data_IF_428374228617
#
_entry.id   IF_428374228617
#
_cell.length_a   1.000
_cell.length_b   1.000
_cell.length_c   1.000
_cell.angle_alpha   90.00
_cell.angle_beta   90.00
_cell.angle_gamma   90.00
#
_symmetry.space_group_name_H-M   'P 1'
#
loop_
_entity.id
_entity.type
_entity.pdbx_description
1 polymer ?
#
# COMPACT_ATOMS: atom_id res chain seq x y z
N UNK A 1 -22.95 8.33 -10.34
CA UNK A 1 -22.83 7.11 -9.16
C UNK A 1 -23.56 6.16 -9.66
N UNK A 2 -24.62 6.01 -10.82
CA UNK A 2 -25.94 5.13 -10.66
C UNK A 2 -25.53 4.02 -11.26
N UNK A 3 -24.54 3.77 -11.92
CA UNK A 3 -23.42 2.40 -11.85
C UNK A 3 -23.15 1.73 -10.74
N UNK A 4 -23.07 2.25 -9.98
CA UNK A 4 -22.69 1.11 -8.47
C UNK A 4 -23.81 1.30 -7.64
N UNK A 5 -24.85 2.06 -7.28
CA UNK A 5 -25.98 2.18 -6.75
C UNK A 5 -26.91 1.07 -6.84
N UNK A 6 -27.18 0.29 -5.80
CA UNK A 6 -28.07 -0.87 -5.70
C UNK A 6 -29.25 -0.43 -5.85
N UNK A 7 -30.26 -1.49 -6.35
CA UNK A 7 -31.55 -1.20 -6.77
C UNK A 7 -32.52 -1.07 -5.14
N UNK A 8 -32.98 -0.10 -5.03
CA UNK A 8 -33.60 0.57 -3.91
C UNK A 8 -34.88 -0.29 -4.01
N UNK A 9 -35.48 -0.58 -5.03
CA UNK A 9 -36.93 -1.24 -5.75
C UNK A 9 -37.94 -0.14 -5.17
N UNK A 10 -37.38 1.35 -5.48
CA UNK A 10 -38.19 2.53 -5.58
C UNK A 10 -39.27 2.42 -7.09
N UNK A 11 -40.45 3.27 -7.03
CA UNK A 11 -41.54 2.57 -8.28
C UNK A 11 -41.68 1.08 -8.44
N UNK A 12 -41.20 0.17 -7.76
CA UNK A 12 -41.81 -1.33 -8.14
C UNK A 12 -42.95 -1.53 -7.45
N UNK A 13 -44.16 -1.66 -8.72
CA UNK A 13 -45.33 -2.17 -8.23
C UNK A 13 -45.76 -3.55 -8.13
N UNK A 14 -46.37 -4.37 -7.10
CA UNK A 14 -46.50 -5.39 -7.29
C UNK A 14 -47.58 -5.73 -8.06
N UNK A 15 -47.77 -6.94 -8.46
CA UNK A 15 -48.45 -7.55 -9.50
C UNK A 15 -49.19 -8.79 -8.66
N UNK A 16 -48.77 -9.79 -8.35
CA UNK A 16 -48.90 -10.58 -7.39
C UNK A 16 -47.99 -11.42 -6.17
N UNK A 17 -48.33 -12.25 -5.19
CA UNK A 17 -47.40 -12.88 -4.95
C UNK A 17 -47.36 -14.08 -4.17
N UNK A 18 -46.67 -15.12 -4.07
CA UNK A 18 -46.53 -16.12 -3.57
C UNK A 18 -46.28 -17.01 -2.19
N UNK A 19 -46.57 -16.76 -1.50
CA UNK A 19 -46.05 -17.57 0.03
C UNK A 19 -45.55 -18.76 0.52
N UNK A 20 -43.84 -19.22 0.07
CA UNK A 20 -43.67 -20.75 0.32
C UNK A 20 -43.13 -21.00 1.51
N UNK A 21 -43.69 -22.32 2.41
CA UNK A 21 -43.14 -23.04 3.35
C UNK A 21 -41.80 -24.04 3.61
N UNK A 22 -40.71 -24.07 3.71
CA UNK A 22 -39.74 -24.98 3.13
C UNK A 22 -38.83 -25.39 4.35
N UNK A 23 -38.52 -26.25 4.75
CA UNK A 23 -37.78 -26.23 6.13
C UNK A 23 -37.88 -25.77 7.09
N UNK A 24 -39.13 -25.85 7.77
CA UNK A 24 -38.95 -24.50 9.11
C UNK A 24 -39.38 -23.12 8.73
N UNK A 25 -38.40 -22.47 7.41
CA UNK A 25 -38.17 -21.34 6.59
C UNK A 25 -39.43 -20.43 5.94
N UNK A 26 -39.43 -19.59 6.04
CA UNK A 26 -40.87 -18.62 5.00
C UNK A 26 -40.24 -18.13 4.32
N UNK A 27 -41.22 -18.04 2.72
CA UNK A 27 -39.87 -17.17 1.76
C UNK A 27 -41.60 -16.68 1.04
N UNK A 28 -41.39 -15.32 0.28
CA UNK A 28 -42.03 -14.78 -0.88
C UNK A 28 -41.40 -14.83 -1.97
N UNK A 29 -42.35 -15.33 -2.75
CA UNK A 29 -41.87 -14.93 -4.16
C UNK A 29 -42.68 -13.37 -4.69
N UNK A 30 -42.19 -12.53 -5.14
CA UNK A 30 -43.18 -11.28 -5.45
C UNK A 30 -42.89 -11.30 -7.02
N UNK A 31 -44.33 -10.46 -7.74
CA UNK A 31 -44.16 -10.53 -9.25
C UNK A 31 -44.46 -9.00 -9.43
N UNK A 32 -43.79 -8.43 -10.06
CA UNK A 32 -44.07 -6.78 -10.46
C UNK A 32 -44.56 -6.69 -11.81
N UNK A 33 -45.21 -5.49 -11.93
CA UNK A 33 -45.96 -4.86 -13.22
C UNK A 33 -45.24 -3.89 -13.86
N UNK A 34 -45.63 -3.39 -15.02
CA UNK A 34 -45.18 -2.49 -15.77
C UNK A 34 -43.90 -2.34 -16.25
N UNK A 35 -42.95 -1.88 -15.93
CA UNK A 35 -41.38 -1.46 -16.15
C UNK A 35 -40.50 -2.61 -15.92
N UNK A 36 -41.56 -3.43 -14.87
CA UNK A 36 -40.50 -4.24 -13.75
C UNK A 36 -41.52 -5.74 -14.28
N UNK A 37 -42.07 -5.71 -15.11
CA UNK A 37 -43.49 -7.28 -15.51
C UNK A 37 -42.09 -8.54 -15.70
N UNK A 38 -41.09 -8.02 -16.02
CA UNK A 38 -39.68 -9.13 -16.51
C UNK A 38 -39.34 -9.46 -15.16
N UNK A 39 -39.23 -8.90 -14.08
CA UNK A 39 -39.20 -9.03 -12.47
C UNK A 39 -39.54 -9.92 -11.81
N UNK A 40 -38.44 -10.78 -10.85
CA UNK A 40 -39.52 -11.16 -9.60
C UNK A 40 -38.50 -11.27 -8.40
N UNK A 41 -38.73 -11.30 -7.21
CA UNK A 41 -37.91 -10.77 -5.87
C UNK A 41 -38.05 -12.33 -4.96
N UNK A 42 -37.39 -12.72 -4.46
CA UNK A 42 -37.78 -14.04 -3.50
C UNK A 42 -36.95 -13.32 -2.29
N UNK A 43 -37.63 -13.26 -0.90
CA UNK A 43 -37.66 -12.91 0.39
C UNK A 43 -37.53 -14.14 1.32
N UNK A 44 -36.64 -14.32 2.07
CA UNK A 44 -36.95 -15.10 3.52
C UNK A 44 -37.83 -13.82 4.22
N UNK A 45 -38.75 -14.64 5.04
CA UNK A 45 -39.70 -14.23 6.05
C UNK A 45 -39.70 -14.68 7.66
N UNK A 46 -39.29 -14.11 8.39
CA UNK A 46 -39.82 -14.34 9.82
C UNK A 46 -41.16 -13.75 10.47
N UNK A 47 -42.35 -14.86 10.45
CA UNK A 47 -43.22 -13.99 10.85
C UNK A 47 -43.86 -13.40 9.45
N UNK A 48 -43.91 -12.21 9.95
CA UNK A 48 -44.58 -11.25 8.90
C UNK A 48 -43.35 -10.08 8.24
N UNK A 49 -42.71 -10.08 8.27
CA UNK A 49 -41.35 -9.26 8.53
C UNK A 49 -40.32 -10.14 7.39
N UNK A 50 -39.99 -9.52 6.51
CA UNK A 50 -38.96 -9.55 5.77
C UNK A 50 -37.38 -9.95 6.95
N UNK A 51 -36.85 -11.26 7.06
CA UNK A 51 -36.03 -11.49 8.18
C UNK A 51 -34.49 -12.48 7.33
N UNK A 52 -33.51 -12.03 6.96
CA UNK A 52 -32.52 -13.28 6.04
C UNK A 52 -32.00 -12.96 4.51
N UNK A 53 -32.43 -13.63 3.76
CA UNK A 53 -31.80 -13.16 2.09
C UNK A 53 -33.23 -12.65 1.64
N UNK A 54 -32.49 -11.95 0.60
CA UNK A 54 -33.40 -11.38 -0.38
C UNK A 54 -32.53 -11.43 -2.03
N UNK A 55 -33.45 -11.58 -2.93
CA UNK A 55 -32.85 -11.82 -4.21
C UNK A 55 -33.70 -11.34 -5.50
N UNK A 56 -33.46 -10.45 -5.69
CA UNK A 56 -34.03 -9.63 -6.99
C UNK A 56 -33.55 -10.48 -8.61
N UNK A 57 -34.75 -10.89 -9.52
CA UNK A 57 -33.89 -11.58 -10.45
C UNK A 57 -35.06 -10.97 -11.85
N UNK A 58 -34.47 -10.95 -12.81
CA UNK A 58 -34.65 -10.22 -14.07
C UNK A 58 -34.34 -10.96 -15.00
N UNK A 59 -36.13 -12.11 -15.99
CA UNK A 59 -36.24 -12.72 -16.53
C UNK A 59 -35.34 -14.11 -16.05
N UNK A 60 -35.55 -14.54 -14.90
CA UNK A 60 -34.33 -15.55 -14.25
C UNK A 60 -33.32 -15.55 -13.77
N UNK A 61 -32.68 -14.13 -14.11
CA UNK A 61 -30.98 -13.92 -13.77
C UNK A 61 -30.89 -12.93 -12.65
N UNK A 62 -30.37 -13.40 -11.73
CA UNK A 62 -29.83 -13.12 -10.42
C UNK A 62 -28.99 -11.66 -11.23
N UNK A 63 -29.47 -10.85 -10.46
CA UNK A 63 -29.39 -8.82 -10.54
C UNK A 63 -29.05 -8.59 -9.32
N UNK A 64 -29.48 -8.89 -8.20
CA UNK A 64 -28.90 -8.48 -7.24
C UNK A 64 -29.74 -9.27 -5.92
N UNK A 65 -28.90 -9.39 -4.68
CA UNK A 65 -28.82 -9.97 -3.66
C UNK A 65 -28.78 -8.93 -2.21
N UNK A 66 -29.34 -9.54 -1.01
CA UNK A 66 -29.09 -8.73 0.08
C UNK A 66 -29.91 -9.27 1.38
N UNK A 67 -29.43 -9.21 2.57
CA UNK A 67 -29.66 -9.49 3.73
C UNK A 67 -30.37 -8.20 4.79
N UNK A 68 -31.78 -8.79 4.98
CA UNK A 68 -32.39 -7.60 5.95
C UNK A 68 -32.88 -8.74 7.17
N UNK A 69 -32.39 -7.94 8.00
CA UNK A 69 -33.14 -8.23 9.77
C UNK A 69 -33.92 -7.50 10.42
N UNK A 70 -35.77 -8.29 10.61
CA UNK A 70 -36.87 -7.18 10.90
C UNK A 70 -37.15 -5.88 9.36
N UNK A 71 -37.55 -6.16 8.92
CA UNK A 71 -37.47 -5.59 7.53
C UNK A 71 -35.93 -4.42 7.07
N UNK A 72 -35.06 -4.50 7.95
CA UNK A 72 -34.07 -3.35 8.29
C UNK A 72 -32.99 -4.22 7.05
N UNK A 73 -32.86 -3.20 5.61
CA UNK A 73 -31.68 -3.58 5.01
C UNK A 73 -30.24 -3.32 6.01
N UNK A 74 -28.84 -4.22 6.09
CA UNK A 74 -28.07 -4.62 6.67
C UNK A 74 -27.14 -5.17 6.14
N UNK A 75 -25.71 -4.70 6.63
CA UNK A 75 -24.25 -5.53 6.13
C UNK A 75 -24.26 -5.25 4.77
N UNK A 76 -24.18 -6.19 3.60
CA UNK A 76 -23.28 -6.20 2.56
C UNK A 76 -25.08 -6.58 0.96
N UNK A 77 -24.59 -5.28 0.37
CA UNK A 77 -25.58 -6.06 -1.49
C UNK A 77 -24.46 -6.11 -2.44
N UNK A 78 -24.84 -7.30 -3.47
CA UNK A 78 -24.05 -7.81 -3.98
C UNK A 78 -25.09 -7.67 -5.22
N UNK A 79 -24.56 -6.62 -6.23
CA UNK A 79 -24.97 -6.79 -7.90
C UNK A 79 -24.57 -8.23 -8.46
N UNK A 80 -25.43 -8.32 -9.50
CA UNK A 80 -25.20 -8.98 -10.58
C UNK A 80 -25.02 -8.31 -11.82
N UNK A 81 -24.23 -8.51 -13.08
CA UNK A 81 -24.37 -8.78 -14.33
C UNK A 81 -24.28 -10.12 -15.40
N UNK A 82 -25.50 -10.38 -15.81
CA UNK A 82 -25.38 -11.43 -16.70
C UNK A 82 -25.09 -12.92 -15.37
N UNK A 83 -26.20 -12.45 -13.89
CA UNK A 83 -25.75 -13.55 -12.78
C UNK A 83 -24.27 -14.10 -12.55
N UNK A 84 -23.45 -12.92 -13.11
CA UNK A 84 -21.95 -12.62 -12.65
C UNK A 84 -21.58 -11.39 -11.27
N UNK A 85 -21.33 -12.29 -10.09
CA UNK A 85 -21.08 -10.74 -9.00
C UNK A 85 -20.40 -9.81 -10.05
N UNK A 86 -20.45 -8.46 -9.84
CA UNK A 86 -20.20 -7.29 -10.17
C UNK A 86 -19.63 -6.79 -9.10
N UNK A 87 -20.34 -6.47 -8.21
CA UNK A 87 -19.90 -4.88 -6.98
C UNK A 87 -20.35 -5.88 -5.90
N UNK A 88 -19.81 -6.04 -4.83
CA UNK A 88 -20.66 -5.81 -3.20
C UNK A 88 -20.39 -4.03 -2.67
N UNK A 89 -20.93 -4.18 -1.84
CA UNK A 89 -21.05 -2.89 -1.59
C UNK A 89 -22.01 -2.94 0.11
N UNK A 90 -21.57 -1.93 0.39
CA UNK A 90 -22.33 -2.16 2.17
C UNK A 90 -23.32 -0.73 2.49
N UNK A 91 -24.36 -1.78 2.73
CA UNK A 91 -26.01 -0.66 2.69
C UNK A 91 -25.10 0.94 3.59
N UNK A 92 -24.16 0.92 4.61
CA UNK A 92 -23.64 2.26 5.01
C UNK A 92 -23.05 2.84 4.31
N UNK A 93 -22.20 2.72 3.38
CA UNK A 93 -21.83 3.61 2.45
C UNK A 93 -22.38 3.98 1.43
N UNK A 94 -24.05 2.85 1.08
CA UNK A 94 -24.91 3.70 0.17
C UNK A 94 -25.22 5.32 0.79
N UNK A 95 -25.99 5.43 1.86
CA UNK A 95 -26.10 6.15 2.74
C UNK A 95 -25.46 7.04 3.20
N UNK A 96 -24.21 6.81 3.39
CA UNK A 96 -23.09 7.57 3.80
C UNK A 96 -22.75 9.25 3.15
N UNK A 97 -21.88 10.10 4.17
CA UNK A 97 -21.18 10.92 3.54
C UNK A 97 -19.79 10.76 3.47
N UNK A 98 -19.02 11.41 2.07
CA UNK A 98 -17.56 11.19 2.16
C UNK A 98 -17.78 10.59 0.50
N UNK A 99 -15.82 9.97 0.27
CA UNK A 99 -16.06 8.96 -0.68
C UNK A 99 -16.83 7.54 -0.51
N UNK A 100 -17.23 6.97 -1.75
CA UNK A 100 -18.22 5.80 -1.92
C UNK A 100 -17.31 4.50 -2.31
N UNK A 101 -16.85 3.77 -1.71
CA UNK A 101 -16.23 2.15 -1.41
C UNK A 101 -17.17 1.39 -1.23
N UNK A 102 -16.73 0.59 -2.37
CA UNK A 102 -17.25 -0.71 -3.00
C UNK A 102 -15.70 -2.24 -3.22
N UNK A 103 -16.54 -3.27 -3.51
CA UNK A 103 -15.67 -3.88 -4.06
C UNK A 103 -16.01 -4.20 -5.33
N UNK A 104 -14.99 -4.59 -6.50
CA UNK A 104 -15.45 -5.09 -7.61
C UNK A 104 -14.83 -6.55 -7.57
N UNK A 105 -15.29 -7.44 -8.58
CA UNK A 105 -14.86 -8.61 -8.65
C UNK A 105 -14.34 -8.81 -9.93
N UNK A 106 -13.06 -9.41 -10.31
CA UNK A 106 -12.00 -9.72 -11.28
C UNK A 106 -12.07 -10.81 -11.05
N UNK A 107 -11.38 -11.35 -12.52
CA UNK A 107 -10.29 -12.69 -12.31
C UNK A 107 -9.68 -13.36 -11.23
N UNK A 108 -8.84 -12.01 -10.44
CA UNK A 108 -7.99 -12.12 -10.05
C UNK A 108 -8.85 -11.90 -8.25
N UNK A 109 -9.84 -11.70 -7.91
CA UNK A 109 -10.43 -11.76 -6.89
C UNK A 109 -11.29 -10.63 -6.55
N UNK A 110 -11.62 -10.48 -5.55
CA UNK A 110 -12.27 -8.88 -5.34
C UNK A 110 -11.56 -7.92 -4.69
N UNK A 111 -11.15 -6.80 -5.27
CA UNK A 111 -10.94 -5.53 -5.31
C UNK A 111 -11.38 -4.34 -4.78
N UNK A 112 -10.82 -3.51 -4.13
CA UNK A 112 -11.34 -2.39 -3.53
C UNK A 112 -11.53 -1.00 -4.86
N UNK A 113 -12.87 -0.58 -4.69
CA UNK A 113 -12.65 0.54 -5.58
C UNK A 113 -13.02 1.82 -4.42
N UNK A 114 -12.39 2.73 -5.10
CA UNK A 114 -12.82 4.00 -4.26
C UNK A 114 -13.28 5.06 -5.25
N UNK A 115 -14.63 5.60 -5.05
CA UNK A 115 -15.38 6.61 -5.97
C UNK A 115 -15.71 7.95 -4.90
N UNK A 116 -15.69 9.06 -6.16
CA UNK A 116 -15.53 10.31 -5.77
C UNK A 116 -17.07 10.38 -6.31
N UNK A 117 -18.32 10.41 -4.53
CA UNK A 117 -19.59 10.68 -4.99
C UNK A 117 -19.86 11.81 -5.78
N UNK A 118 -19.49 13.02 -5.89
CA UNK A 118 -19.39 14.17 -6.23
C UNK A 118 -19.86 14.27 -7.75
N UNK A 119 -18.63 13.44 -8.78
CA UNK A 119 -19.07 12.83 -10.03
C UNK A 119 -19.07 11.94 -10.35
N UNK A 120 -19.00 10.94 -9.60
CA UNK A 120 -19.04 9.35 -10.00
C UNK A 120 -17.86 8.82 -10.27
N UNK A 121 -16.62 9.20 -10.48
CA UNK A 121 -15.36 9.10 -10.91
C UNK A 121 -15.05 7.94 -9.82
N UNK A 122 -14.32 6.78 -10.66
CA UNK A 122 -13.15 6.02 -9.57
C UNK A 122 -11.77 6.48 -9.26
N UNK A 123 -11.48 6.87 -8.13
CA UNK A 123 -10.31 7.41 -7.75
C UNK A 123 -9.82 6.47 -7.37
N UNK A 124 -9.35 5.11 -7.11
CA UNK A 124 -8.83 4.07 -6.80
C UNK A 124 -9.64 2.71 -7.06
N UNK A 125 -8.29 2.16 -7.40
CA UNK A 125 -8.76 0.51 -7.52
C UNK A 125 -7.28 -0.49 -7.06
N UNK A 126 -7.55 -1.06 -6.23
CA UNK A 126 -6.18 -2.02 -5.34
C UNK A 126 -6.58 -2.62 -4.53
N UNK A 127 -6.11 -3.76 -3.76
CA UNK A 127 -5.96 -4.35 -2.66
C UNK A 127 -6.17 -3.38 -1.23
N UNK A 128 -6.72 -4.07 -0.46
CA UNK A 128 -7.35 -3.66 1.24
C UNK A 128 -7.21 -4.20 2.06
N UNK A 129 -7.51 -3.71 3.72
CA UNK A 129 -7.30 -4.16 4.36
C UNK A 129 -8.20 -5.47 4.88
N UNK A 130 -9.51 -5.47 5.01
CA UNK A 130 -10.67 -5.92 5.31
C UNK A 130 -12.01 -5.27 4.74
N UNK A 131 -12.64 -6.40 4.86
CA UNK A 131 -14.13 -5.44 4.73
C UNK A 131 -15.34 -4.94 4.85
N UNK A 132 -14.45 -4.71 6.43
CA UNK A 132 -15.46 -3.86 7.15
C UNK A 132 -14.53 -2.53 7.79
N UNK A 133 -13.53 -2.27 7.58
CA UNK A 133 -12.53 -1.07 7.43
C UNK A 133 -12.32 -0.58 5.90
N UNK A 134 -12.02 -1.38 4.40
CA UNK A 134 -11.73 -0.77 3.42
C UNK A 134 -10.78 0.14 3.20
N UNK A 135 -9.77 -0.12 4.01
CA UNK A 135 -8.73 1.16 4.19
C UNK A 135 -7.52 0.29 2.54
N UNK A 136 -7.23 1.13 1.69
CA UNK A 136 -5.83 0.75 0.76
C UNK A 136 -4.91 0.54 1.19
N UNK A 137 -4.65 -0.88 1.40
CA UNK A 137 -3.36 -1.22 1.57
C UNK A 137 -2.70 -2.18 0.49
N UNK A 138 -1.47 -2.26 0.36
CA UNK A 138 -0.92 -3.44 -0.61
C UNK A 138 -0.73 -2.71 -1.89
N UNK A 139 -1.29 -3.06 -3.04
CA UNK A 139 -0.72 -2.37 -4.76
C UNK A 139 -2.08 -2.26 -4.85
N UNK A 140 -2.33 -1.09 -5.54
CA UNK A 140 -3.24 -0.53 -6.40
C UNK A 140 -2.91 1.09 -7.18
N UNK A 141 -4.30 0.99 -7.93
CA UNK A 141 -4.34 1.97 -9.02
C UNK A 141 -4.70 2.96 -8.44
N UNK A 142 -4.34 4.72 -8.86
CA UNK A 142 -4.80 5.78 -8.34
C UNK A 142 -5.20 6.43 -9.60
N UNK A 143 -6.21 7.38 -9.61
CA UNK A 143 -6.86 8.14 -10.89
C UNK A 143 -7.02 9.59 -10.54
N UNK A 144 -7.26 10.73 -11.83
CA UNK A 144 -7.68 11.44 -11.35
C UNK A 144 -9.01 12.23 -10.84
N UNK A 145 -9.02 12.65 -9.31
CA UNK A 145 -9.88 13.06 -9.12
C UNK A 145 -11.41 13.77 -9.93
N UNK A 146 -11.08 14.05 -10.90
CA UNK A 146 -11.77 15.10 -11.75
C UNK A 146 -12.61 14.31 -13.19
N UNK A 147 -11.62 13.91 -13.98
CA UNK A 147 -11.05 13.41 -15.46
C UNK A 147 -11.42 11.86 -15.29
N UNK A 148 -11.08 10.85 -13.76
CA UNK A 148 -10.69 9.75 -14.03
C UNK A 148 -9.52 8.81 -14.22
N UNK A 149 -8.60 10.13 -15.25
CA UNK A 149 -7.17 9.95 -15.82
C UNK A 149 -6.53 8.52 -15.17
N UNK A 150 -6.17 7.95 -15.59
CA UNK A 150 -4.99 7.19 -14.91
C UNK A 150 -3.55 7.97 -14.28
N UNK A 151 -3.15 7.89 -12.77
CA UNK A 151 -2.17 8.80 -12.56
C UNK A 151 -1.16 8.00 -11.95
N UNK A 152 -0.91 6.58 -11.36
CA UNK A 152 0.07 6.04 -10.75
C UNK A 152 -0.61 4.60 -10.10
N UNK A 153 0.33 3.36 -10.67
CA UNK A 153 0.54 2.33 -9.75
C UNK A 153 1.84 2.22 -8.58
N UNK A 154 1.13 1.68 -7.28
CA UNK A 154 2.03 2.38 -6.11
C UNK A 154 1.32 1.13 -4.96
N UNK A 155 2.15 1.18 -3.73
CA UNK A 155 2.29 0.88 -2.94
C UNK A 155 1.12 1.88 -1.70
N UNK A 156 0.14 1.31 -0.76
CA UNK A 156 -0.67 2.09 0.13
C UNK A 156 -0.22 1.46 1.70
N UNK A 157 -0.44 1.97 2.17
CA UNK A 157 -0.44 1.42 3.93
C UNK A 157 -1.43 2.58 4.38
N UNK A 158 -2.26 1.98 5.56
CA UNK A 158 -3.28 2.68 6.07
C UNK A 158 -3.91 3.85 5.48
N UNK A 159 -4.60 3.95 4.07
CA UNK A 159 -5.39 5.12 3.02
C UNK A 159 -4.06 5.56 2.58
N UNK A 160 -3.07 5.45 2.77
CA UNK A 160 -1.99 6.87 2.43
C UNK A 160 -1.07 5.76 1.25
N UNK A 161 -1.10 6.40 -0.09
CA UNK A 161 0.10 6.36 -1.13
C UNK A 161 1.60 6.26 -0.21
N UNK A 162 1.83 4.94 -0.28
CA UNK A 162 3.62 4.68 0.02
C UNK A 162 4.68 5.06 -0.63
N UNK A 163 4.54 4.18 -1.86
CA UNK A 163 5.57 4.80 -2.50
C UNK A 163 5.09 4.11 -4.24
N UNK A 164 5.60 4.63 -5.28
CA UNK A 164 4.63 4.97 -6.49
C UNK A 164 6.19 3.79 -7.29
N UNK A 165 5.21 2.76 -7.91
CA UNK A 165 5.75 2.24 -8.77
C UNK A 165 6.14 2.45 -10.11
N UNK A 166 5.02 2.66 -10.63
CA UNK A 166 4.61 3.45 -12.02
C UNK A 166 3.99 5.08 -12.02
N UNK A 167 3.59 5.62 -12.56
CA UNK A 167 3.12 7.67 -13.16
C UNK A 167 2.96 6.89 -14.91
N UNK A 168 1.60 7.59 -14.61
CA UNK A 168 1.29 7.45 -16.06
C UNK A 168 0.85 9.15 -16.76
N UNK A 169 1.32 9.46 -17.86
CA UNK A 169 1.31 10.60 -18.54
C UNK A 169 0.41 11.45 -18.97
N UNK A 170 -0.58 12.22 -19.21
CA UNK A 170 -1.32 12.39 -19.66
C UNK A 170 -1.44 11.90 -21.36
N UNK A 171 -0.51 11.49 -22.13
CA UNK A 171 -0.31 11.05 -23.24
C UNK A 171 -0.05 9.47 -23.47
N UNK A 172 -0.59 8.58 -22.67
CA UNK A 172 -0.47 7.54 -22.23
C UNK A 172 0.25 6.55 -22.24
N UNK A 173 1.94 6.98 -21.75
CA UNK A 173 3.33 6.58 -21.97
C UNK A 173 3.28 6.25 -19.90
N UNK A 174 3.79 4.93 -19.92
CA UNK A 174 4.38 4.76 -18.14
C UNK A 174 5.57 5.03 -17.69
N UNK A 175 6.16 5.94 -16.59
CA UNK A 175 7.14 5.79 -16.29
C UNK A 175 7.45 5.05 -14.66
N UNK A 176 8.50 4.13 -15.23
CA UNK A 176 8.54 2.93 -13.93
C UNK A 176 9.91 3.63 -13.31
N UNK A 177 9.21 3.52 -11.80
CA UNK A 177 10.53 4.07 -10.79
C UNK A 177 11.35 3.13 -10.21
N UNK A 178 12.77 2.77 -10.29
CA UNK A 178 13.38 1.74 -9.08
C UNK A 178 12.60 2.06 -7.66
N UNK A 179 11.91 1.12 -6.76
CA UNK A 179 11.96 0.84 -5.63
C UNK A 179 12.99 0.01 -4.83
N UNK A 180 12.14 -0.12 -3.51
CA UNK A 180 13.18 -1.19 -2.66
C UNK A 180 12.20 -0.92 -1.64
N UNK A 181 11.99 -2.20 -0.69
CA UNK A 181 11.34 -2.38 0.24
C UNK A 181 11.52 -1.37 1.01
N UNK A 182 9.93 -1.16 1.85
CA UNK A 182 9.91 0.07 3.19
C UNK A 182 10.68 0.89 3.01
N UNK A 183 11.20 1.43 1.54
CA UNK A 183 11.47 2.74 1.48
C UNK A 183 10.55 3.72 0.51
N UNK A 184 9.75 4.75 1.22
CA UNK A 184 9.29 5.81 0.38
C UNK A 184 9.60 6.15 -0.98
N UNK A 185 9.01 6.45 -1.95
CA UNK A 185 9.87 7.87 -2.65
C UNK A 185 8.54 8.41 -3.56
N UNK A 186 7.83 8.72 -2.79
CA UNK A 186 6.70 9.63 -2.57
C UNK A 186 6.43 11.45 -2.89
N UNK A 187 7.87 11.60 -2.59
CA UNK A 187 8.35 13.07 -2.69
C UNK A 187 9.19 12.92 -4.09
N UNK A 188 8.78 13.77 -4.82
CA UNK A 188 9.15 13.73 -5.99
C UNK A 188 10.83 13.43 -6.34
N UNK A 189 11.95 14.12 -5.19
CA UNK A 189 12.99 14.21 -5.54
C UNK A 189 13.79 12.61 -5.31
N UNK A 190 12.64 11.68 -4.51
CA UNK A 190 13.04 10.24 -4.16
C UNK A 190 12.37 9.56 -5.33
N UNK A 191 12.49 10.03 -6.59
CA UNK A 191 11.86 8.93 -7.89
C UNK A 191 13.06 8.86 -8.78
N UNK A 192 13.47 7.81 -8.95
CA UNK A 192 14.47 7.00 -9.53
C UNK A 192 13.75 6.60 -10.51
N UNK A 193 13.45 7.22 -12.10
CA UNK A 193 12.93 6.67 -13.09
C UNK A 193 13.79 5.39 -13.78
N UNK A 194 13.40 4.34 -14.27
CA UNK A 194 14.49 2.84 -14.73
C UNK A 194 13.71 3.17 -16.51
N UNK A 195 12.66 3.19 -16.63
CA UNK A 195 11.75 3.21 -17.76
C UNK A 195 11.21 4.21 -18.16
N UNK A 196 10.73 4.73 -19.37
CA UNK A 196 9.93 5.60 -19.97
C UNK A 196 9.78 5.52 -21.26
N UNK A 197 7.83 5.03 -20.96
CA UNK A 197 7.81 4.69 -22.71
C UNK A 197 5.92 4.05 -22.53
N UNK A 198 6.23 3.16 -23.90
CA UNK A 198 4.42 2.90 -24.18
C UNK A 198 3.97 1.90 -23.15
N UNK A 199 2.45 1.66 -22.89
CA UNK A 199 2.32 0.87 -21.70
C UNK A 199 0.89 0.14 -22.36
N UNK A 200 0.76 -1.55 -22.18
CA UNK A 200 -1.07 -1.89 -22.44
C UNK A 200 -0.89 -2.60 -21.18
N UNK A 201 -2.40 -2.54 -20.37
CA UNK A 201 -3.12 -3.46 -19.56
C UNK A 201 -2.97 -4.84 -19.54
N UNK A 202 -2.68 -5.48 -19.13
CA UNK A 202 -2.44 -6.99 -18.65
C UNK A 202 -4.03 -7.09 -17.92
N UNK A 203 -5.12 -7.80 -18.60
CA UNK A 203 -5.98 -8.71 -18.11
C UNK A 203 -5.58 -9.82 -17.13
N UNK A 204 -4.64 -10.59 -18.02
CA UNK A 204 -4.58 -11.59 -16.48
C UNK A 204 -3.44 -11.48 -15.24
N UNK A 205 -2.98 -10.33 -15.33
CA UNK A 205 -1.79 -9.77 -14.30
C UNK A 205 -2.68 -8.69 -13.72
N UNK A 206 -3.48 -8.32 -13.90
CA UNK A 206 -4.70 -6.76 -13.36
C UNK A 206 -3.25 -6.10 -13.53
N UNK A 207 -2.17 -5.75 -14.24
CA UNK A 207 -1.48 -4.35 -13.77
C UNK A 207 -0.83 -4.19 -15.53
N UNK A 208 -0.49 -2.59 -15.62
CA UNK A 208 0.21 -1.84 -16.59
C UNK A 208 1.26 -2.61 -16.95
N UNK A 209 1.65 -3.41 -18.40
CA UNK A 209 3.13 -4.10 -18.66
C UNK A 209 3.39 -3.16 -19.76
N UNK A 210 4.92 -3.04 -19.83
CA UNK A 210 5.49 -2.26 -21.27
C UNK A 210 5.52 -2.62 -22.42
N UNK A 211 4.81 -1.60 -23.08
CA UNK A 211 4.36 -2.17 -24.65
C UNK A 211 4.67 -1.21 -25.60
N UNK A 212 5.63 -1.00 -26.50
CA UNK A 212 5.58 -0.03 -27.70
C UNK A 212 7.05 0.56 -28.16
N UNK A 213 7.00 1.56 -28.17
CA UNK A 213 9.00 2.22 -27.49
C UNK A 213 8.59 2.55 -26.55
N UNK A 214 9.88 2.20 -25.84
CA UNK A 214 10.45 2.99 -24.36
C UNK A 214 12.18 3.12 -24.48
N UNK A 215 12.19 3.84 -23.31
CA UNK A 215 13.60 3.86 -22.73
C UNK A 215 14.30 3.91 -21.38
N UNK A 216 15.16 2.83 -21.47
CA UNK A 216 15.95 2.43 -20.51
C UNK A 216 16.82 3.65 -20.06
N UNK A 217 16.76 3.91 -18.16
CA UNK A 217 17.01 5.04 -17.64
C UNK A 217 17.95 4.79 -16.71
N UNK A 218 19.08 5.46 -16.69
CA UNK A 218 19.76 5.54 -15.56
C UNK A 218 19.39 6.18 -14.48
N UNK A 219 19.69 4.90 -13.34
CA UNK A 219 18.73 5.68 -12.22
C UNK A 219 19.65 6.60 -11.54
N UNK A 220 20.68 6.72 -11.48
CA UNK A 220 21.57 8.35 -11.00
C UNK A 220 21.05 9.58 -11.97
N UNK A 221 21.08 9.81 -13.16
CA UNK A 221 21.17 10.66 -14.26
C UNK A 221 19.67 10.88 -14.33
N UNK A 222 18.93 9.68 -14.63
CA UNK A 222 17.82 9.87 -15.85
C UNK A 222 18.03 9.82 -17.08
N UNK A 223 19.12 9.65 -17.62
CA UNK A 223 19.25 9.44 -19.20
C UNK A 223 19.18 8.23 -19.54
N UNK A 224 18.61 8.22 -20.41
CA UNK A 224 18.40 7.43 -21.71
C UNK A 224 19.54 6.58 -21.67
N UNK A 225 19.96 5.12 -21.75
CA UNK A 225 20.88 4.08 -21.99
C UNK A 225 20.55 3.17 -22.91
N UNK A 226 19.14 2.67 -23.54
CA UNK A 226 18.76 2.26 -24.57
C UNK A 226 16.89 2.60 -24.85
N UNK A 227 16.91 2.79 -26.07
CA UNK A 227 15.71 2.66 -26.78
C UNK A 227 15.40 1.43 -27.18
N UNK A 228 14.39 0.93 -26.71
CA UNK A 228 13.83 -0.50 -26.80
C UNK A 228 12.41 -0.58 -26.78
N UNK A 229 12.48 -1.68 -28.21
CA UNK A 229 10.88 -2.09 -28.37
C UNK A 229 10.48 -3.18 -27.55
N UNK A 230 9.31 -2.95 -26.74
CA UNK A 230 8.18 -4.11 -26.20
C UNK A 230 6.85 -4.46 -26.68
N UNK A 231 6.50 -5.99 -26.38
CA UNK A 231 5.78 -6.44 -26.91
C UNK A 231 4.79 -7.01 -25.58
N UNK A 232 3.66 -5.85 -25.12
CA UNK A 232 3.26 -7.03 -24.09
C UNK A 232 3.87 -7.78 -22.66
N UNK A 233 4.42 -7.08 -22.31
CA UNK A 233 5.99 -6.91 -21.31
C UNK A 233 7.31 -7.91 -21.68
N UNK A 234 7.39 -8.04 -22.94
CA UNK A 234 8.45 -9.03 -23.48
C UNK A 234 9.06 -7.85 -24.19
N UNK A 235 10.13 -7.62 -23.94
CA UNK A 235 11.77 -6.45 -24.88
C UNK A 235 11.74 -7.81 -25.99
N UNK A 236 11.66 -6.97 -26.90
CA UNK A 236 12.57 -7.04 -28.43
C UNK A 236 13.61 -6.02 -28.43
N UNK A 237 13.45 -5.85 -29.87
CA UNK A 237 14.82 -5.00 -30.40
C UNK A 237 15.69 -3.51 -29.23
N UNK A 238 16.46 -3.71 -29.62
CA UNK A 238 17.27 -2.73 -28.46
C UNK A 238 17.98 -2.22 -29.45
N UNK A 239 18.27 -0.96 -28.99
CA UNK A 239 19.44 -0.20 -29.47
C UNK A 239 20.12 0.91 -27.58
N UNK A 240 21.47 0.43 -28.26
CA UNK A 240 22.16 1.11 -26.88
C UNK A 240 22.21 2.95 -27.41
N UNK A 241 22.32 3.71 -26.56
CA UNK A 241 22.70 5.15 -26.14
C UNK A 241 23.51 5.54 -25.55
N UNK A 242 24.08 6.76 -25.40
CA UNK A 242 25.55 6.82 -24.99
C UNK A 242 25.05 8.47 -24.51
N UNK A 243 25.55 8.68 -23.09
CA UNK A 243 24.92 9.81 -22.34
C UNK A 243 23.12 10.16 -23.07
N UNK A 244 22.42 9.74 -23.71
CA UNK A 244 20.75 10.17 -24.22
C UNK A 244 21.19 10.21 -26.07
N UNK A 245 22.26 9.95 -26.15
CA UNK A 245 22.98 10.47 -27.80
C UNK A 245 22.95 8.68 -28.07
N UNK A 246 22.50 9.01 -29.97
CA UNK A 246 22.56 7.73 -30.42
C UNK A 246 24.11 7.50 -30.84
N UNK A 247 24.97 8.50 -31.00
CA UNK A 247 26.53 8.37 -31.23
C UNK A 247 27.38 8.62 -30.32
N UNK A 248 28.06 7.89 -29.64
CA UNK A 248 28.96 8.10 -28.45
C UNK A 248 29.53 9.48 -29.09
N UNK A 249 29.70 10.12 -28.13
CA UNK A 249 30.19 11.97 -28.25
C UNK A 249 30.68 12.16 -26.44
N UNK A 250 31.75 12.41 -26.39
CA UNK A 250 31.85 13.18 -25.32
C UNK A 250 31.64 12.39 -23.88
N UNK A 251 31.94 13.01 -22.86
CA UNK A 251 31.31 12.56 -21.43
C UNK A 251 31.02 13.89 -20.87
N UNK A 252 29.88 13.64 -19.98
CA UNK A 252 29.01 14.65 -19.32
C UNK A 252 28.55 14.15 -18.03
N UNK A 253 28.48 14.63 -16.91
CA UNK A 253 27.94 14.12 -15.66
C UNK A 253 26.40 14.89 -15.27
N UNK A 254 25.37 14.83 -15.06
CA UNK A 254 24.28 14.76 -14.86
C UNK A 254 24.29 15.80 -13.24
N UNK A 255 24.07 16.57 -13.47
CA UNK A 255 23.61 17.53 -12.37
C UNK A 255 23.13 16.64 -11.01
N UNK A 256 21.97 16.13 -11.20
CA UNK A 256 21.92 14.66 -10.34
C UNK A 256 22.53 14.08 -9.59
N UNK A 257 23.66 13.33 -9.93
CA UNK A 257 24.93 12.98 -9.57
C UNK A 257 25.72 13.60 -8.78
N UNK A 258 25.90 14.86 -9.51
CA UNK A 258 26.84 15.73 -8.51
C UNK A 258 26.39 16.20 -7.70
N UNK A 259 24.82 16.13 -7.43
CA UNK A 259 23.64 16.73 -6.02
C UNK A 259 23.85 15.83 -5.12
N UNK A 260 23.30 14.73 -5.25
CA UNK A 260 23.57 13.33 -4.90
C UNK A 260 24.54 13.21 -3.50
N UNK A 261 25.66 13.70 -3.94
CA UNK A 261 27.10 13.39 -3.33
C UNK A 261 26.59 14.37 -2.21
N UNK A 262 26.59 14.97 -2.55
CA UNK A 262 26.24 16.85 -1.47
C UNK A 262 25.31 16.99 -0.04
N UNK A 263 24.00 16.95 -1.21
CA UNK A 263 22.88 16.60 -0.23
C UNK A 263 22.99 15.81 1.03
N UNK A 264 22.76 16.95 2.56
CA UNK A 264 22.68 16.45 3.08
C UNK A 264 20.73 16.37 3.07
N UNK A 265 20.36 15.26 3.80
CA UNK A 265 19.00 15.28 4.14
C UNK A 265 18.77 14.60 6.08
N UNK A 266 18.21 15.15 6.72
CA UNK A 266 17.87 14.16 8.01
C UNK A 266 16.30 14.06 8.10
N UNK A 267 15.91 12.95 8.45
CA UNK A 267 14.85 12.79 8.90
C UNK A 267 14.95 12.83 10.61
N UNK A 268 13.87 13.53 11.09
CA UNK A 268 13.73 13.69 12.35
C UNK A 268 12.44 12.34 12.93
N UNK A 269 12.18 11.48 13.76
CA UNK A 269 11.11 10.76 13.53
C UNK A 269 10.92 11.05 15.50
N UNK A 270 9.63 11.67 15.33
CA UNK A 270 9.38 11.84 16.87
C UNK A 270 7.65 11.14 17.03
N UNK A 271 7.58 10.28 16.23
CA UNK A 271 6.61 9.42 16.07
C UNK A 271 6.61 8.01 15.13
N UNK A 272 6.14 6.93 15.67
CA UNK A 272 6.31 5.43 14.43
C UNK A 272 5.70 6.09 13.52
N UNK A 273 4.80 6.75 12.84
CA UNK A 273 4.39 6.89 11.83
C UNK A 273 5.49 8.22 11.07
N UNK A 274 5.97 8.65 11.27
CA UNK A 274 7.25 9.28 10.44
C UNK A 274 8.15 8.28 9.78
N UNK A 275 8.33 7.33 10.21
CA UNK A 275 9.21 6.04 10.01
C UNK A 275 8.28 5.67 8.18
N UNK A 276 7.11 6.23 8.12
CA UNK A 276 6.37 6.07 6.72
C UNK A 276 7.31 6.60 5.71
N UNK A 277 7.66 8.19 6.06
CA UNK A 277 8.90 9.02 5.37
C UNK A 277 9.78 8.49 5.51
N UNK A 278 10.41 7.66 5.61
CA UNK A 278 12.19 6.92 5.13
C UNK A 278 12.16 7.00 3.84
N UNK A 279 13.24 7.96 3.56
CA UNK A 279 13.24 7.60 2.15
C UNK A 279 15.02 7.39 1.63
N UNK A 280 15.31 6.77 0.24
CA UNK A 280 16.57 6.27 0.15
C UNK A 280 17.90 8.11 0.30
N UNK A 281 17.14 8.85 0.11
CA UNK A 281 18.10 10.17 0.64
C UNK A 281 18.21 10.62 1.75
N UNK A 282 17.62 9.50 2.63
CA UNK A 282 18.17 10.51 4.27
C UNK A 282 19.23 10.25 4.49
N UNK A 283 20.16 11.11 4.68
CA UNK A 283 21.44 10.85 5.59
C UNK A 283 22.22 10.71 6.70
N UNK A 284 20.44 11.28 7.31
CA UNK A 284 21.18 11.32 9.20
C UNK A 284 19.65 10.96 9.64
N UNK A 285 19.32 9.77 10.32
CA UNK A 285 17.83 9.46 10.96
C UNK A 285 18.45 10.10 11.89
N UNK A 286 17.55 10.70 12.85
CA UNK A 286 17.55 11.14 13.98
C UNK A 286 16.03 10.67 14.60
N UNK A 287 15.88 9.66 15.64
CA UNK A 287 14.85 9.35 16.48
C UNK A 287 14.68 10.20 18.01
N UNK A 288 13.79 10.80 18.06
CA UNK A 288 13.69 11.59 19.34
C UNK A 288 13.49 11.38 20.75
N UNK A 289 13.44 11.75 21.43
CA UNK A 289 13.52 11.08 23.02
C UNK A 289 11.85 10.65 23.44
N UNK A 290 12.14 9.80 23.75
CA UNK A 290 10.65 8.83 23.94
C UNK A 290 9.60 8.70 23.29
N UNK A 291 9.75 8.25 21.97
CA UNK A 291 9.38 7.83 20.93
C UNK A 291 9.09 6.25 20.25
N UNK A 292 8.28 6.09 19.73
CA UNK A 292 7.94 4.63 18.89
C UNK A 292 8.00 3.51 20.14
N UNK A 293 7.47 3.63 21.47
CA UNK A 293 6.90 2.66 22.35
C UNK A 293 5.68 2.14 22.61
N UNK A 294 5.09 2.22 21.13
CA UNK A 294 4.17 1.29 20.55
C UNK A 294 4.07 -0.19 20.96
N UNK A 295 2.95 -0.84 21.77
CA UNK A 295 2.63 -2.23 21.90
C UNK A 295 3.14 -2.84 20.38
N UNK A 296 2.99 -2.42 19.64
CA UNK A 296 2.94 -3.33 18.12
C UNK A 296 4.00 -3.04 17.15
N UNK A 297 4.63 -2.45 17.69
CA UNK A 297 6.56 -1.84 17.12
C UNK A 297 7.17 -3.19 17.83
N UNK A 298 7.11 -4.18 17.56
CA UNK A 298 7.49 -5.31 17.57
C UNK A 298 9.60 -5.81 17.28
N UNK A 299 9.14 -4.62 15.97
CA UNK A 299 10.59 -5.12 15.24
C UNK A 299 11.09 -3.55 14.36
N UNK A 300 12.08 -3.90 14.59
CA UNK A 300 13.02 -2.34 13.40
C UNK A 300 13.48 -3.02 12.65
N UNK A 301 13.29 -2.81 10.91
CA UNK A 301 14.57 -3.07 10.23
C UNK A 301 15.02 -1.77 9.83
N UNK A 302 16.04 -1.30 9.51
CA UNK A 302 17.00 -0.28 8.18
C UNK A 302 17.79 -0.65 7.32
N UNK A 303 16.86 -1.13 6.34
CA UNK A 303 17.51 -1.67 5.15
C UNK A 303 17.43 -0.56 3.96
N UNK A 304 18.12 -0.94 2.95
CA UNK A 304 17.35 -0.26 1.18
C UNK A 304 17.88 1.33 1.99
N UNK A 305 18.47 2.18 3.13
CA UNK A 305 19.07 3.13 2.83
C UNK A 305 20.37 3.19 2.16
N UNK A 306 21.05 3.47 0.98
CA UNK A 306 21.47 3.68 0.25
C UNK A 306 22.25 4.89 0.91
N UNK A 307 21.81 6.15 1.05
CA UNK A 307 22.38 7.25 1.90
C UNK A 307 22.79 7.71 3.25
N UNK A 308 22.27 6.61 4.17
CA UNK A 308 22.66 6.77 5.25
C UNK A 308 23.77 6.94 5.90
N UNK A 309 24.24 8.14 6.40
CA UNK A 309 25.97 8.34 6.92
C UNK A 309 25.67 8.14 8.39
N UNK A 310 24.57 8.86 9.26
CA UNK A 310 24.48 8.84 10.51
C UNK A 310 22.69 7.84 10.67
N UNK A 311 22.54 7.75 12.18
CA UNK A 311 22.01 6.81 12.67
C UNK A 311 22.21 7.51 13.86
N UNK A 312 21.32 8.22 14.96
CA UNK A 312 21.24 8.55 16.20
C UNK A 312 19.45 8.03 16.80
N UNK A 313 19.93 7.30 17.45
CA UNK A 313 18.72 7.05 18.42
C UNK A 313 18.90 7.91 19.84
N UNK A 314 17.76 8.55 20.25
CA UNK A 314 17.99 8.91 21.61
C UNK A 314 17.30 8.39 22.83
N UNK A 315 17.53 8.86 23.87
CA UNK A 315 17.02 7.61 25.29
C UNK A 315 15.71 7.41 25.04
N UNK A 316 15.33 6.60 26.11
CA UNK A 316 14.14 5.83 26.14
C UNK A 316 12.86 5.70 24.91
N UNK A 317 13.29 5.07 23.85
CA UNK A 317 13.09 4.60 22.90
C UNK A 317 12.82 2.84 22.49
N UNK A 318 11.32 2.63 21.85
CA UNK A 318 11.63 0.94 20.92
C UNK A 318 11.43 0.05 22.25
N UNK A 319 10.05 0.34 23.42
CA UNK A 319 10.74 -0.01 24.78
C UNK A 319 9.86 -1.77 24.59
N UNK A 320 8.98 -1.81 23.24
CA UNK A 320 8.49 -3.00 23.03
C UNK A 320 9.06 -3.82 21.69
N UNK A 321 10.12 -2.83 21.43
CA UNK A 321 10.58 -3.56 20.22
C UNK A 321 11.93 -4.62 20.75
N UNK A 322 11.37 -5.96 19.99
CA UNK A 322 12.77 -6.68 20.42
C UNK A 322 13.79 -7.16 19.56
N UNK A 323 13.38 -6.96 18.26
CA UNK A 323 14.24 -7.06 16.92
C UNK A 323 15.00 -5.82 16.69
N UNK A 324 15.96 -5.35 16.20
CA UNK A 324 16.58 -4.03 16.06
C UNK A 324 17.42 -4.42 14.67
N UNK A 325 17.40 -4.20 13.71
CA UNK A 325 18.22 -5.12 12.27
C UNK A 325 18.68 -3.51 10.94
N UNK A 326 19.79 -3.09 11.06
CA UNK A 326 20.40 -2.45 10.41
C UNK A 326 21.65 -3.22 9.10
N UNK A 327 21.12 -3.19 7.84
CA UNK A 327 21.31 -4.07 7.03
C UNK A 327 21.68 -3.50 5.78
N UNK A 328 22.54 -3.49 4.70
CA UNK A 328 23.17 -3.23 3.83
C UNK A 328 23.40 -1.84 3.44
N UNK A 329 23.32 -0.60 4.57
CA UNK A 329 23.63 0.55 4.72
C UNK A 329 24.76 0.80 4.35
N UNK A 330 25.37 1.09 3.61
CA UNK A 330 26.63 0.90 2.95
C UNK A 330 27.72 2.48 3.33
N UNK A 331 26.71 3.50 3.22
CA UNK A 331 27.67 4.71 3.57
C UNK A 331 27.20 4.81 4.96
N UNK A 332 26.88 4.11 5.96
CA UNK A 332 26.73 4.51 7.53
C UNK A 332 27.95 4.16 7.88
N UNK A 333 28.30 5.40 8.74
CA UNK A 333 29.58 5.82 9.53
C UNK A 333 29.51 5.99 11.16
N UNK A 334 28.50 5.87 11.17
CA UNK A 334 28.48 6.59 12.54
C UNK A 334 26.70 5.79 13.13
N UNK A 335 26.67 5.13 14.04
CA UNK A 335 25.43 5.10 15.02
C UNK A 335 25.58 5.21 16.34
N UNK A 336 24.51 5.84 16.69
CA UNK A 336 24.29 6.21 18.12
C UNK A 336 23.08 6.15 18.92
N UNK A 337 23.11 5.44 20.40
CA UNK A 337 21.99 4.80 20.59
C UNK A 337 21.86 5.31 21.89
N UNK A 338 21.01 6.24 22.64
CA UNK A 338 21.02 6.93 23.60
C UNK A 338 20.64 5.73 24.85
N UNK A 339 20.19 6.44 25.90
CA UNK A 339 19.97 5.63 27.15
C UNK A 339 18.42 4.48 27.44
N UNK A 340 18.08 3.66 27.85
CA UNK A 340 17.20 3.04 28.08
C UNK A 340 16.34 2.54 26.74
N UNK A 341 17.07 2.49 26.00
CA UNK A 341 16.49 2.35 24.19
C UNK A 341 16.09 0.47 23.90
N UNK A 342 15.18 -0.12 23.31
CA UNK A 342 14.53 -1.17 23.14
C UNK A 342 14.80 -2.38 24.79
N UNK A 343 14.69 -1.70 25.65
CA UNK A 343 13.95 -2.68 27.13
C UNK A 343 12.62 -2.30 27.81
N UNK A 344 12.51 -3.19 28.21
CA UNK A 344 11.13 -3.18 28.40
C UNK A 344 11.08 -3.29 29.78
N UNK A 345 10.14 -2.18 30.50
CA UNK A 345 9.66 -1.75 31.85
C UNK A 345 8.23 -2.15 32.54
N UNK A 346 8.70 -3.42 33.23
CA UNK A 346 7.01 -3.87 33.61
C UNK A 346 6.99 -3.04 35.01
N UNK A 347 7.83 -2.52 35.67
CA UNK A 347 7.92 -1.43 37.01
C UNK A 347 9.68 -1.33 37.63
N UNK A 348 9.12 -0.19 38.34
CA UNK A 348 10.84 0.71 38.70
C UNK A 348 11.79 -0.31 39.00
N UNK A 349 11.55 -1.79 38.96
CA UNK A 349 12.67 -2.73 39.74
C UNK A 349 12.63 -3.78 38.63
N UNK A 350 12.09 -3.85 37.85
CA UNK A 350 11.43 -5.49 37.14
C UNK A 350 11.74 -5.08 35.78
N UNK A 351 12.81 -5.57 34.91
CA UNK A 351 13.47 -6.02 33.28
C UNK A 351 12.92 -7.01 33.52
N UNK A 352 12.03 -7.30 32.20
CA UNK A 352 12.16 -7.99 31.74
C UNK A 352 12.76 -8.55 30.41
N UNK A 353 13.34 -10.06 30.25
CA UNK A 353 13.95 -10.66 29.01
C UNK A 353 13.30 -10.73 28.36
N UNK A 354 13.16 -10.50 26.70
CA UNK A 354 12.70 -10.39 25.71
C UNK A 354 13.34 -11.15 24.51
N UNK A 355 14.00 -12.15 24.47
CA UNK A 355 15.11 -12.35 23.75
C UNK A 355 15.65 -11.53 22.49
N UNK A 356 15.88 -10.57 23.05
CA UNK A 356 15.95 -9.49 22.03
C UNK A 356 17.23 -9.15 21.29
N UNK A 357 17.44 -9.12 20.18
CA UNK A 357 18.82 -8.98 19.14
C UNK A 357 19.04 -7.59 18.41
N UNK A 358 20.07 -7.76 18.33
CA UNK A 358 20.53 -6.36 17.52
C UNK A 358 21.63 -6.78 16.33
N UNK A 359 21.18 -6.71 15.22
CA UNK A 359 21.94 -7.32 13.90
C UNK A 359 22.37 -5.69 13.00
N UNK A 360 23.59 -5.45 13.47
CA UNK A 360 24.23 -4.46 12.23
C UNK A 360 25.14 -5.48 11.15
N UNK A 361 24.41 -5.56 9.96
CA UNK A 361 25.43 -6.35 9.10
C UNK A 361 25.65 -5.72 7.39
N UNK A 362 26.36 -5.90 7.01
CA UNK A 362 26.77 -5.29 5.71
C UNK A 362 26.64 -3.82 5.23
N UNK A 363 27.35 -3.12 6.50
CA UNK A 363 27.64 -2.16 6.40
C UNK A 363 29.10 -1.50 6.06
N UNK A 364 29.39 -1.10 5.40
CA UNK A 364 30.65 -1.27 5.06
C UNK A 364 31.39 -0.20 5.54
N UNK A 365 30.98 1.30 5.84
CA UNK A 365 31.75 2.05 6.20
C UNK A 365 31.75 2.49 7.92
N UNK A 366 30.95 1.49 8.99
CA UNK A 366 30.46 2.11 9.82
C UNK A 366 31.89 1.51 11.05
N UNK A 367 32.49 2.82 11.21
CA UNK A 367 33.56 3.46 12.03
C UNK A 367 33.29 3.57 13.52
N UNK A 368 32.23 3.97 14.23
CA UNK A 368 31.67 4.35 15.62
C UNK A 368 30.35 4.03 15.74
N UNK A 369 30.51 2.98 16.77
CA UNK A 369 29.22 2.23 17.44
C UNK A 369 28.84 3.13 19.20
N UNK A 370 28.05 3.28 19.67
CA UNK A 370 27.89 3.88 20.81
C UNK A 370 26.17 3.70 20.98
N UNK A 371 26.48 2.57 22.49
CA UNK A 371 24.65 2.32 23.33
C UNK A 371 25.07 2.71 24.52
N UNK A 372 24.01 3.64 25.28
CA UNK A 372 23.47 4.24 26.22
C UNK A 372 23.60 2.93 27.15
N UNK A 373 23.14 3.28 28.52
CA UNK A 373 22.98 2.81 29.60
C UNK A 373 21.56 1.90 29.83
N UNK A 374 21.75 1.03 29.95
CA UNK A 374 19.87 0.05 30.41
C UNK A 374 19.55 -0.01 28.83
N UNK A 375 20.12 0.09 27.70
CA UNK A 375 19.78 -0.21 26.50
C UNK A 375 20.31 -1.81 25.85
N UNK A 376 18.86 -2.52 25.53
CA UNK A 376 19.11 -4.15 25.18
C UNK A 376 18.77 -4.61 26.51
N UNK A 377 18.75 -4.18 27.74
CA UNK A 377 18.86 -5.37 28.47
C UNK A 377 18.66 -6.55 28.51
N UNK A 378 19.14 -7.58 28.41
CA UNK A 378 18.84 -8.81 28.59
C UNK A 378 18.40 -9.90 27.35
N UNK A 379 19.85 -9.22 26.35
CA UNK A 379 19.72 -9.03 25.09
C UNK A 379 20.36 -10.31 24.81
N UNK A 380 19.73 -11.76 23.68
CA UNK A 380 20.68 -12.96 24.00
C UNK A 380 21.29 -13.06 22.33
N UNK A 381 21.19 -12.00 21.27
CA UNK A 381 22.18 -12.01 20.55
C UNK A 381 22.69 -10.43 19.55
N UNK A 382 23.93 -10.19 19.70
CA UNK A 382 24.62 -8.86 19.48
C UNK A 382 25.36 -10.02 17.96
N UNK A 383 24.89 -9.32 17.04
CA UNK A 383 25.89 -9.47 15.33
C UNK A 383 26.15 -8.14 14.92
N UNK A 384 27.58 -8.13 14.74
CA UNK A 384 28.23 -6.86 14.21
C UNK A 384 28.99 -7.45 13.00
N UNK A 385 28.43 -7.91 12.18
CA UNK A 385 28.77 -8.19 10.59
C UNK A 385 29.33 -7.01 9.63
N UNK A 386 30.33 -5.92 9.90
CA UNK A 386 30.81 -5.38 8.88
C UNK A 386 31.55 -5.70 7.90
N UNK A 387 32.15 -4.78 6.68
CA UNK A 387 33.39 -5.60 5.81
C UNK A 387 34.16 -4.91 6.54
N UNK A 388 34.28 -3.53 6.92
CA UNK A 388 34.90 -2.50 7.97
C UNK A 388 35.22 -2.91 9.19
N UNK A 389 36.25 -2.59 9.53
CA UNK A 389 36.68 -3.08 11.19
C UNK A 389 36.14 -1.53 11.74
N UNK A 390 35.26 -1.29 12.99
CA UNK A 390 35.06 -0.66 13.57
C UNK A 390 36.12 0.36 14.26
N UNK A 391 36.19 1.22 14.08
CA UNK A 391 37.12 1.88 14.83
C UNK A 391 37.50 1.97 16.19
N UNK A 392 35.90 2.07 17.11
CA UNK A 392 35.22 2.94 18.37
C UNK A 392 33.94 1.89 18.77
N UNK A 393 34.08 1.13 19.50
CA UNK A 393 32.41 0.30 19.69
C UNK A 393 32.77 0.87 21.57
N UNK A 394 31.65 1.36 21.54
CA UNK A 394 31.48 1.78 22.97
C UNK A 394 30.02 1.41 23.68
N UNK A 395 29.93 0.54 24.67
CA UNK A 395 29.22 0.06 25.23
C UNK A 395 29.27 0.90 26.87
N UNK A 396 27.93 1.03 27.33
CA UNK A 396 27.93 1.75 28.40
C UNK A 396 27.54 0.38 29.84
N UNK A 397 27.88 1.07 31.15
CA UNK A 397 27.72 -0.20 31.64
C UNK A 397 26.35 0.39 32.54
N UNK A 398 25.42 -0.02 32.77
CA UNK A 398 24.75 -2.21 32.42
C UNK A 398 24.19 -1.90 30.49
N UNK A 399 25.17 -1.87 29.58
CA UNK A 399 24.47 -2.11 28.63
C UNK A 399 24.44 -3.77 28.18
N UNK A 400 23.49 -4.24 27.46
CA UNK A 400 23.56 -5.83 27.58
C UNK A 400 23.03 -6.03 29.02
#
# INVERSE_FOLDING_TARGET
MERFEPNMLNGYITYSYEDVSLNNRQYRIQYFQEEHQDEYLICEYQNTEVSGSCELYCSGVLVQSWEEVHGRKQGLVRKYEQGVLKYVINWKDVFGYGEFRCFENTPQGLRLIIVNRDNGVVVYRGEYDSEESMKRVGSGFSYDRETGDLRSYGIYRNDSLFQIIHSFTNDGKMITFQTEDGISNVEIQDRYPIYSGGCCYCEEDGIYVRDGVGYVLDKSSGIATSEEVWNRGIQGSRRKLYNGLYKKEGESVSLRQVLSKQMKRQLTVKQHSDLSSLSSFVTQLVVDENCCNEEDIMTLELSGLAKLQSLVIKSYNFANTYRFTVFGCNELSRVEIGDCCFCHWKGPKELCSRDAALSISNCKNVSSISVGCHSFVDYIHCSLVSRGRPRTVVFSTPSF
#
